data_IF_624423374611
#
_entry.id   IF_624423374611
#
_cell.length_a   1.000
_cell.length_b   1.000
_cell.length_c   1.000
_cell.angle_alpha   90.00
_cell.angle_beta   90.00
_cell.angle_gamma   90.00
#
_symmetry.space_group_name_H-M   'P 1'
#
loop_
_entity.id
_entity.type
_entity.pdbx_description
1 polymer ?
#
# COMPACT_ATOMS: atom_id res chain seq x y z
N UNK A 1 16.07 1.81 -0.71
CA UNK A 1 14.94 2.62 -1.01
C UNK A 1 13.64 2.19 -0.26
N UNK A 2 12.95 3.31 0.69
CA UNK A 2 11.59 2.51 0.99
C UNK A 2 10.63 2.96 -0.52
N UNK A 3 9.52 2.28 -0.34
CA UNK A 3 8.47 2.56 -0.82
C UNK A 3 7.63 4.08 -0.55
N UNK A 4 8.56 4.64 0.16
CA UNK A 4 8.24 6.22 0.33
C UNK A 4 8.88 7.09 -0.17
N UNK A 5 9.95 6.82 -0.38
CA UNK A 5 10.92 7.26 -1.25
C UNK A 5 10.56 7.24 -2.67
N UNK A 6 10.78 6.14 -2.92
CA UNK A 6 9.85 6.12 -4.31
C UNK A 6 8.55 7.20 -4.88
N UNK A 7 7.64 6.97 -4.39
CA UNK A 7 6.56 7.99 -4.22
C UNK A 7 6.79 9.01 -4.25
N UNK A 8 7.47 9.98 -3.62
CA UNK A 8 8.40 11.46 -3.50
C UNK A 8 9.02 11.27 -4.57
N UNK A 9 9.97 10.40 -5.41
CA UNK A 9 10.59 10.96 -5.88
C UNK A 9 9.75 10.82 -7.43
N UNK A 10 8.86 10.02 -7.56
CA UNK A 10 7.98 9.77 -8.46
C UNK A 10 6.75 11.41 -8.33
N UNK A 11 6.53 12.06 -7.54
CA UNK A 11 5.52 12.95 -7.45
C UNK A 11 4.27 12.26 -7.28
N UNK A 12 4.11 11.18 -6.19
CA UNK A 12 2.64 10.53 -6.32
C UNK A 12 2.11 10.20 -5.22
N UNK A 13 0.90 11.35 -5.45
CA UNK A 13 0.02 11.26 -4.16
C UNK A 13 -1.02 10.00 -3.65
N UNK A 14 -0.91 9.93 -2.89
CA UNK A 14 -2.10 8.51 -1.78
C UNK A 14 -2.80 8.34 -2.74
N UNK A 15 -3.46 8.80 -3.36
CA UNK A 15 -4.82 8.33 -4.64
C UNK A 15 -3.81 7.75 -5.51
N UNK A 16 -2.76 7.87 -6.04
CA UNK A 16 -2.23 7.43 -7.50
C UNK A 16 -1.62 6.23 -7.19
N UNK A 17 -0.94 6.03 -5.34
CA UNK A 17 -0.43 4.87 -5.22
C UNK A 17 -1.05 4.07 -4.71
N UNK A 18 -2.58 4.21 -4.11
CA UNK A 18 -3.58 3.50 -4.12
C UNK A 18 -3.95 2.63 -5.36
N UNK A 19 -4.15 3.88 -6.50
CA UNK A 19 -4.46 2.87 -7.61
C UNK A 19 -3.64 2.22 -8.31
N UNK A 20 -2.37 2.40 -8.35
CA UNK A 20 -0.99 1.70 -8.96
C UNK A 20 -0.66 0.28 -8.01
N UNK A 21 -0.85 0.87 -6.72
CA UNK A 21 0.19 -0.41 -5.72
C UNK A 21 -1.25 -1.32 -5.04
N UNK A 22 -2.40 -0.58 -5.15
CA UNK A 22 -3.28 -1.76 -4.14
C UNK A 22 -3.76 -2.90 -4.03
N UNK A 23 -3.13 -3.88 -5.25
CA UNK A 23 -2.92 -5.32 -4.59
C UNK A 23 -1.80 -5.55 -4.05
N UNK A 24 -0.49 -5.07 -4.37
CA UNK A 24 0.50 -5.20 -3.28
C UNK A 24 0.60 -4.82 -2.00
N UNK A 25 -0.25 -3.27 -1.93
CA UNK A 25 -0.54 -2.85 -0.69
C UNK A 25 -1.57 -3.41 0.07
N UNK A 26 -2.81 -4.03 -0.29
CA UNK A 26 -3.66 -4.80 0.19
C UNK A 26 -3.20 -6.08 0.10
N UNK A 27 -2.05 -7.01 -0.07
CA UNK A 27 -1.63 -8.38 -0.33
C UNK A 27 -2.45 -9.48 0.70
N UNK A 28 -3.06 -8.53 2.15
CA UNK A 28 -3.31 -9.20 3.10
C UNK A 28 -5.03 -9.46 2.89
N UNK A 29 -5.26 -8.84 1.91
CA UNK A 29 -6.40 -9.18 1.70
C UNK A 29 -6.87 -10.07 0.71
N UNK A 30 -6.57 -11.27 1.74
CA UNK A 30 -7.03 -12.84 0.73
C UNK A 30 -8.56 -13.13 0.22
N UNK A 31 -9.66 -12.17 0.51
CA UNK A 31 -10.97 -12.27 0.43
C UNK A 31 -11.08 -12.25 -0.90
N UNK A 32 -11.46 -12.33 -2.19
CA UNK A 32 -12.39 -12.44 -3.19
C UNK A 32 -13.54 -11.82 -2.81
N UNK A 33 -13.79 -11.71 -1.71
CA UNK A 33 -15.02 -11.26 -1.62
C UNK A 33 -14.97 -9.44 -1.03
N UNK A 34 -15.34 -8.63 -2.09
CA UNK A 34 -15.93 -7.25 -1.48
C UNK A 34 -15.90 -6.66 -0.82
N UNK A 35 -15.50 -6.88 0.71
CA UNK A 35 -14.66 -6.25 1.77
C UNK A 35 -13.87 -6.36 2.65
N UNK A 36 -12.86 -5.26 2.17
CA UNK A 36 -11.87 -5.49 2.06
C UNK A 36 -11.82 -3.97 3.11
N UNK A 37 -11.94 -3.89 4.70
CA UNK A 37 -12.65 -2.82 5.49
C UNK A 37 -11.38 -2.08 5.18
N UNK A 38 -11.06 -0.37 5.46
CA UNK A 38 -10.16 0.56 4.98
C UNK A 38 -9.69 0.19 5.94
N UNK A 39 -9.70 0.41 7.37
CA UNK A 39 -8.26 -0.25 7.91
C UNK A 39 -7.13 -1.07 8.21
N UNK A 40 -7.80 -2.32 7.37
CA UNK A 40 -6.47 -3.27 6.86
C UNK A 40 -5.81 -2.64 5.90
N UNK A 41 -6.36 -1.85 4.73
CA UNK A 41 -5.46 -1.50 4.22
C UNK A 41 -4.31 -0.13 4.20
N UNK A 42 -4.90 0.67 4.95
CA UNK A 42 -4.37 1.83 5.71
C UNK A 42 -2.70 1.58 6.75
N UNK A 43 -3.46 0.25 7.47
CA UNK A 43 -2.32 -0.12 8.28
C UNK A 43 -1.36 -0.59 7.09
N UNK A 44 -1.52 -1.42 6.44
CA UNK A 44 -1.12 -1.97 5.74
C UNK A 44 -0.22 -1.27 4.63
N UNK A 45 -0.52 0.45 4.29
CA UNK A 45 -0.13 1.03 3.33
C UNK A 45 1.09 1.57 4.06
N UNK A 46 1.16 1.97 5.39
CA UNK A 46 1.95 2.27 6.31
C UNK A 46 3.21 1.52 6.14
N UNK A 47 2.63 0.19 6.83
CA UNK A 47 3.93 -0.37 6.62
C UNK A 47 4.17 -0.55 5.03
N UNK A 48 3.87 -0.83 4.32
CA UNK A 48 4.28 -1.01 2.73
C UNK A 48 4.63 0.03 2.43
N UNK A 49 4.91 1.51 2.88
CA UNK A 49 5.30 2.61 2.86
C UNK A 49 7.23 2.87 3.19
N UNK A 50 6.80 1.94 4.74
CA UNK A 50 7.87 2.04 5.47
C UNK A 50 8.87 0.43 5.15
N UNK A 51 8.03 0.17 4.08
CA UNK A 51 9.00 -1.32 3.42
C UNK A 51 9.14 -1.93 4.82
N UNK A 52 8.81 -2.75 5.82
CA UNK A 52 8.51 -3.38 6.99
C UNK A 52 8.26 -4.69 6.29
N UNK A 53 7.84 -5.01 5.45
CA UNK A 53 7.58 -6.37 5.36
C UNK A 53 8.53 -7.49 4.54
N UNK A 54 9.64 -7.31 4.74
CA UNK A 54 10.85 -7.88 3.96
C UNK A 54 12.15 -7.24 4.51
N UNK A 55 12.33 -7.46 5.77
CA UNK A 55 13.90 -7.22 6.08
C UNK A 55 13.82 -9.12 6.90
#
# INVERSE_FOLDING_TARGET
MTNKEMCESKNLGEREVYKKFRKEICKSCKNNNRDCKSEDCDTTYKNWLEDIYYA
#
